data_IF_535029749194
#
_entry.id   IF_535029749194
#
_cell.length_a   1.000
_cell.length_b   1.000
_cell.length_c   1.000
_cell.angle_alpha   90.00
_cell.angle_beta   90.00
_cell.angle_gamma   90.00
#
_symmetry.space_group_name_H-M   'P 1'
#
loop_
_entity.id
_entity.type
_entity.pdbx_description
1 polymer ?
#
# COMPACT_ATOMS: atom_id res chain seq x y z
N UNK A 1 -15.76 9.04 23.29
CA UNK A 1 -14.62 8.64 22.63
C UNK A 1 -14.12 9.55 21.70
N UNK A 2 -12.76 9.87 21.70
CA UNK A 2 -12.69 10.78 20.98
C UNK A 2 -12.48 10.10 19.57
N UNK A 3 -12.38 10.95 18.13
CA UNK A 3 -12.22 10.85 16.99
C UNK A 3 -11.09 10.04 16.47
N UNK A 4 -10.50 9.34 16.12
CA UNK A 4 -8.86 9.10 15.85
C UNK A 4 -8.73 8.70 14.61
N UNK A 5 -8.32 8.84 13.55
CA UNK A 5 -8.23 8.31 11.96
C UNK A 5 -6.84 8.84 11.68
N UNK A 6 -5.59 8.42 11.57
CA UNK A 6 -4.30 8.76 10.51
C UNK A 6 -3.82 8.51 9.42
N UNK A 7 -4.90 7.59 8.83
CA UNK A 7 -4.81 6.95 7.61
C UNK A 7 -4.04 6.00 7.09
N UNK A 8 -3.58 5.22 8.24
CA UNK A 8 -2.61 4.36 8.14
C UNK A 8 -2.87 3.15 7.36
N UNK A 9 -3.94 2.62 7.06
CA UNK A 9 -4.19 1.76 6.07
C UNK A 9 -4.39 2.53 4.98
N UNK A 10 -4.33 3.63 4.77
CA UNK A 10 -4.46 4.21 3.23
C UNK A 10 -3.49 4.58 2.67
N UNK A 11 -2.68 4.52 3.33
CA UNK A 11 -0.84 4.44 3.07
C UNK A 11 -0.77 3.27 2.13
N UNK A 12 -0.91 2.15 3.16
CA UNK A 12 -0.15 1.07 2.73
C UNK A 12 -0.65 0.58 1.03
N UNK A 13 -2.59 0.44 0.97
CA UNK A 13 -3.41 1.24 -0.71
C UNK A 13 -2.66 1.71 -0.91
N UNK A 14 -2.19 2.77 -0.91
CA UNK A 14 -1.52 3.89 -1.86
C UNK A 14 -0.37 3.59 -2.46
N UNK A 15 0.57 3.16 -1.58
CA UNK A 15 1.90 2.00 -1.45
C UNK A 15 1.77 0.97 -2.76
N UNK A 16 0.78 0.34 -2.35
CA UNK A 16 0.84 -1.06 -3.56
C UNK A 16 0.51 -0.31 -5.06
N UNK A 17 -0.73 0.60 -4.62
CA UNK A 17 -1.50 1.03 -6.23
C UNK A 17 0.10 1.33 -6.71
N UNK A 18 0.40 2.25 -5.91
CA UNK A 18 2.07 2.99 -6.69
C UNK A 18 3.20 2.02 -7.27
N UNK A 19 3.27 0.90 -6.60
CA UNK A 19 3.76 -0.40 -7.44
C UNK A 19 3.50 -0.80 -8.46
N UNK A 20 2.22 -0.76 -8.50
CA UNK A 20 1.78 -1.99 -9.40
C UNK A 20 1.33 -0.83 -10.82
N UNK A 21 1.54 0.82 -10.52
CA UNK A 21 1.59 1.47 -11.72
C UNK A 21 2.73 1.65 -12.37
N UNK A 22 3.70 0.78 -11.71
CA UNK A 22 5.09 0.57 -12.84
C UNK A 22 5.58 -0.01 -13.67
N UNK A 23 4.76 -1.18 -13.79
CA UNK A 23 4.38 -1.79 -14.83
C UNK A 23 3.91 -1.36 -16.32
N UNK A 24 4.53 -2.16 -17.37
CA UNK A 24 3.69 -1.77 -18.87
C UNK A 24 4.08 -2.66 -19.82
N UNK A 25 4.01 -3.01 -20.59
CA UNK A 25 3.85 -4.00 -21.91
C UNK A 25 4.25 -3.00 -22.45
N UNK A 26 5.00 -3.91 -23.92
CA UNK A 26 5.57 -3.28 -25.40
C UNK A 26 4.13 -3.81 -26.60
N UNK A 27 4.10 -2.87 -27.27
CA UNK A 27 3.24 -3.13 -28.18
C UNK A 27 4.21 -3.53 -29.44
N UNK A 28 3.36 -4.11 -30.42
CA UNK A 28 3.74 -4.38 -31.38
C UNK A 28 4.95 -3.47 -32.48
N UNK A 29 4.57 -2.71 -32.53
CA UNK A 29 5.63 -1.46 -32.83
C UNK A 29 6.47 -1.20 -32.45
N UNK A 30 7.00 -1.62 -30.78
CA UNK A 30 8.14 -1.39 -29.84
C UNK A 30 8.03 -0.48 -28.91
N UNK A 31 6.91 0.35 -28.83
CA UNK A 31 6.94 0.88 -27.75
C UNK A 31 6.41 0.97 -26.70
N UNK A 32 6.87 1.14 -25.08
CA UNK A 32 6.61 1.01 -24.32
C UNK A 32 5.31 1.73 -23.18
N UNK A 33 4.32 0.94 -23.25
CA UNK A 33 3.42 1.56 -22.73
C UNK A 33 2.84 1.40 -20.92
N UNK A 34 2.43 2.30 -20.31
CA UNK A 34 2.74 2.09 -18.23
C UNK A 34 1.00 1.74 -18.68
N UNK A 35 0.87 0.60 -17.39
CA UNK A 35 -0.38 0.08 -17.48
C UNK A 35 -0.67 0.98 -16.31
N UNK A 36 -2.09 1.50 -16.10
CA UNK A 36 -2.58 2.16 -15.23
C UNK A 36 -3.01 1.16 -13.89
N UNK A 37 -3.08 1.60 -12.91
CA UNK A 37 -3.18 0.89 -11.11
C UNK A 37 -4.20 1.47 -10.85
N UNK A 38 -5.67 0.84 -10.80
CA UNK A 38 -6.67 1.84 -9.81
C UNK A 38 -6.99 0.95 -8.59
N UNK A 39 -7.88 1.47 -7.72
CA UNK A 39 -7.96 0.77 -6.68
C UNK A 39 -9.54 0.73 -7.07
N UNK A 40 -10.06 -1.07 -7.31
CA UNK A 40 -11.56 -1.00 -6.86
C UNK A 40 -11.74 -2.75 -7.57
N UNK A 41 -12.79 -3.07 -6.95
CA UNK A 41 -12.64 -4.53 -7.39
C UNK A 41 -13.47 -4.83 -8.42
N UNK A 42 -13.11 -6.13 -8.47
CA UNK A 42 -13.67 -6.42 -9.79
C UNK A 42 -15.38 -6.65 -10.29
N UNK A 43 -16.42 -6.61 -9.35
CA UNK A 43 -17.70 -6.32 -9.72
C UNK A 43 -18.03 -4.96 -9.82
N UNK A 44 -16.91 -3.57 -9.39
CA UNK A 44 -17.33 -2.17 -9.89
C UNK A 44 -16.63 -2.01 -10.96
N UNK A 45 -15.36 -3.11 -11.30
CA UNK A 45 -14.99 -2.33 -12.79
C UNK A 45 -15.50 -3.00 -14.02
N UNK A 46 -16.58 -4.54 -13.61
CA UNK A 46 -17.38 -4.67 -14.74
C UNK A 46 -18.35 -3.96 -14.89
N UNK A 47 -19.11 -3.82 -13.58
CA UNK A 47 -20.59 -2.30 -13.11
C UNK A 47 -19.85 -1.13 -14.30
N UNK A 48 -18.75 -0.98 -14.51
CA UNK A 48 -18.04 0.35 -15.33
C UNK A 48 -17.97 -0.01 -16.47
N UNK A 49 -17.83 -0.94 -17.02
CA UNK A 49 -17.52 -1.43 -18.30
C UNK A 49 -18.84 -1.86 -18.71
N UNK A 50 -20.24 -2.28 -18.09
CA UNK A 50 -21.51 -2.54 -18.73
C UNK A 50 -22.34 -1.29 -18.67
N UNK A 51 -22.11 -0.23 -17.98
CA UNK A 51 -22.74 1.07 -17.61
C UNK A 51 -21.45 2.27 -18.52
N UNK A 52 -21.62 1.96 -19.97
CA UNK A 52 -21.17 2.91 -20.80
C UNK A 52 -21.75 4.00 -20.89
N UNK A 53 -22.61 4.59 -19.75
CA UNK A 53 -23.26 6.31 -19.60
C UNK A 53 -22.57 6.61 -18.00
N UNK A 54 -21.62 5.61 -17.66
CA UNK A 54 -20.68 6.57 -16.12
C UNK A 54 -19.64 7.59 -16.69
N UNK A 55 -20.15 8.78 -16.32
CA UNK A 55 -19.21 9.91 -16.49
C UNK A 55 -17.68 9.63 -15.89
N UNK A 56 -17.29 8.50 -15.26
CA UNK A 56 -16.15 8.52 -14.50
C UNK A 56 -15.84 7.45 -15.95
N UNK A 57 -14.95 7.98 -16.54
CA UNK A 57 -13.50 7.69 -17.88
C UNK A 57 -13.10 6.36 -17.36
N UNK A 58 -13.45 5.23 -17.78
CA UNK A 58 -13.04 3.94 -17.25
C UNK A 58 -11.66 3.77 -18.32
N UNK A 59 -10.66 4.05 -17.85
CA UNK A 59 -9.06 3.22 -18.52
C UNK A 59 -9.25 2.44 -19.26
N UNK A 60 -9.41 2.35 -20.74
CA UNK A 60 -9.63 1.22 -21.46
C UNK A 60 -8.20 0.17 -21.46
N UNK A 61 -8.67 -1.27 -21.18
CA UNK A 61 -7.53 -2.41 -20.91
C UNK A 61 -6.40 -1.85 -21.84
N UNK A 62 -5.55 -2.00 -21.68
CA UNK A 62 -5.21 -2.96 -20.19
C UNK A 62 -4.91 -1.99 -19.29
N UNK A 63 -5.11 -2.85 -17.62
CA UNK A 63 -4.98 -2.04 -16.81
C UNK A 63 -4.89 -3.16 -15.42
N UNK A 64 -4.75 -2.57 -14.43
CA UNK A 64 -4.46 -3.38 -13.21
C UNK A 64 -5.72 -2.44 -12.01
N UNK A 65 -6.29 -3.65 -11.67
CA UNK A 65 -7.44 -3.30 -10.67
C UNK A 65 -7.00 -4.04 -9.39
N UNK A 66 -6.95 -2.84 -8.28
CA UNK A 66 -6.18 -3.48 -6.71
C UNK A 66 -7.25 -3.39 -5.61
N UNK A 67 -7.31 -4.26 -5.10
CA UNK A 67 -8.57 -4.01 -3.86
C UNK A 67 -7.72 -4.74 -2.67
N UNK A 68 -8.35 -4.72 -1.33
CA UNK A 68 -8.38 -5.11 -0.16
C UNK A 68 -9.65 -6.27 -0.17
N UNK A 69 -9.16 -7.79 -0.30
CA UNK A 69 -9.80 -8.90 -0.10
C UNK A 69 -10.21 -9.37 1.60
N UNK A 70 -8.75 -8.65 1.98
CA UNK A 70 -9.24 -9.20 3.54
C UNK A 70 -8.08 -8.03 4.49
N UNK A 71 -8.52 -8.03 6.06
CA UNK A 71 -7.83 -7.23 6.85
C UNK A 71 -7.84 -8.50 7.87
N UNK A 72 -7.26 -9.20 8.61
CA UNK A 72 -6.85 -10.32 9.19
C UNK A 72 -6.20 -9.57 10.55
N UNK A 73 -6.31 -10.06 11.96
CA UNK A 73 -5.75 -9.76 13.22
C UNK A 73 -4.67 -10.99 13.06
N UNK A 74 -3.15 -10.38 13.50
CA UNK A 74 -2.54 -11.48 13.58
C UNK A 74 -1.90 -11.66 15.31
N UNK A 75 -2.27 -12.90 15.90
CA UNK A 75 -1.78 -12.87 16.76
C UNK A 75 -0.54 -13.10 17.02
N UNK A 76 -0.13 -13.81 16.02
CA UNK A 76 1.42 -14.53 16.24
C UNK A 76 2.25 -13.29 16.03
N UNK A 77 2.63 -11.89 16.15
CA UNK A 77 3.10 -11.02 16.52
C UNK A 77 2.50 -9.50 17.38
N UNK A 78 1.35 -10.31 17.79
CA UNK A 78 0.56 -9.41 18.76
C UNK A 78 1.63 -9.39 20.05
N UNK A 79 2.82 -8.21 20.49
CA UNK A 79 3.31 -7.82 21.56
C UNK A 79 2.12 -7.41 22.83
N UNK A 80 2.54 -7.53 24.09
CA UNK A 80 2.48 -7.03 25.30
C UNK A 80 1.27 -5.84 24.88
N UNK A 81 -0.23 -6.00 25.03
CA UNK A 81 -0.68 -4.47 24.91
C UNK A 81 -1.25 -3.54 25.76
N UNK A 82 -0.62 -4.12 26.85
CA UNK A 82 -0.40 -3.25 28.25
C UNK A 82 0.91 -2.56 28.39
N UNK A 83 1.94 -2.49 27.61
CA UNK A 83 2.78 -1.58 27.18
C UNK A 83 2.96 -0.51 26.76
N UNK A 84 3.41 0.49 27.83
CA UNK A 84 3.53 1.44 27.53
C UNK A 84 4.92 2.36 27.16
N UNK A 85 5.23 2.72 25.64
CA UNK A 85 6.84 2.93 25.65
C UNK A 85 6.65 4.51 25.65
N UNK A 86 7.83 5.27 26.79
CA UNK A 86 7.95 6.39 27.02
C UNK A 86 9.49 6.59 26.44
N UNK A 87 8.97 7.81 25.48
CA UNK A 87 10.21 8.53 25.29
C UNK A 87 10.39 9.74 25.82
N UNK A 88 11.10 10.08 26.59
CA UNK A 88 11.92 11.43 26.77
C UNK A 88 12.37 11.99 25.36
N UNK A 89 11.88 13.40 25.17
CA UNK A 89 12.49 14.23 23.65
C UNK A 89 12.89 15.81 24.65
N UNK A 90 14.18 16.43 24.49
CA UNK A 90 14.43 17.30 24.81
C UNK A 90 14.49 18.24 23.21
N UNK A 91 14.00 19.49 23.60
CA UNK A 91 13.97 20.44 22.36
C UNK A 91 15.70 21.18 22.19
N UNK A 92 16.42 21.14 21.08
CA UNK A 92 17.08 21.96 20.84
C UNK A 92 17.40 23.15 19.65
N UNK A 93 17.83 24.16 19.80
CA UNK A 93 18.32 24.76 18.98
C UNK A 93 18.65 24.60 17.83
N UNK A 94 18.58 24.77 16.67
CA UNK A 94 19.28 24.48 15.51
C UNK A 94 20.04 25.85 15.22
N UNK A 95 21.39 25.91 14.25
CA UNK A 95 21.76 27.16 14.53
C UNK A 95 20.85 27.63 13.18
N UNK A 96 21.82 28.88 12.08
CA UNK A 96 20.75 29.26 11.31
C UNK A 96 21.12 28.54 9.88
N UNK A 97 22.23 28.17 9.93
CA UNK A 97 22.41 27.53 8.53
C UNK A 97 22.35 26.00 8.80
N UNK A 98 21.31 25.23 9.66
CA UNK A 98 20.53 23.94 9.66
C UNK A 98 21.81 22.90 9.99
N UNK A 99 22.95 23.07 10.01
CA UNK A 99 23.91 21.69 10.08
C UNK A 99 24.28 21.15 11.37
N UNK A 100 23.96 22.32 12.35
CA UNK A 100 24.51 21.66 14.24
C UNK A 100 23.54 22.38 14.58
N UNK A 101 23.44 21.52 16.23
CA UNK A 101 22.20 21.95 16.72
C UNK A 101 23.32 22.75 18.40
N UNK A 102 22.59 23.66 18.50
CA UNK A 102 22.96 24.60 19.40
C UNK A 102 23.05 24.06 20.85
N UNK A 103 23.78 24.51 21.78
CA UNK A 103 23.84 23.78 23.41
C UNK A 103 22.53 24.59 23.94
N UNK A 104 21.47 25.19 23.25
CA UNK A 104 20.81 25.74 24.10
C UNK A 104 19.46 25.14 24.25
N UNK A 105 18.94 24.62 25.37
CA UNK A 105 18.32 23.85 25.75
C UNK A 105 16.31 24.18 25.82
N UNK A 106 15.77 23.83 24.69
CA UNK A 106 14.81 23.84 24.97
C UNK A 106 13.28 23.27 25.72
N UNK A 107 12.35 23.12 25.77
CA UNK A 107 11.19 22.39 26.78
C UNK A 107 11.73 20.62 26.33
N UNK A 108 11.17 20.47 27.56
CA UNK A 108 11.08 18.45 27.56
C UNK A 108 9.67 17.94 27.69
N UNK A 109 9.63 17.12 26.95
CA UNK A 109 8.58 16.44 26.14
C UNK A 109 8.96 15.21 26.78
N UNK A 110 7.36 14.46 27.38
CA UNK A 110 7.37 13.08 27.16
C UNK A 110 6.20 12.29 26.02
N UNK A 111 6.76 12.14 25.41
CA UNK A 111 6.05 11.06 24.27
C UNK A 111 5.00 9.91 24.72
N UNK A 112 4.18 9.50 25.36
CA UNK A 112 3.74 7.67 25.89
C UNK A 112 2.89 7.41 24.35
N UNK A 113 3.70 6.00 24.06
CA UNK A 113 2.56 5.48 23.22
C UNK A 113 1.95 3.95 24.01
N UNK A 114 1.13 3.15 22.79
CA UNK A 114 1.05 1.93 23.22
C UNK A 114 1.68 1.45 22.11
N UNK A 115 1.96 0.12 22.46
CA UNK A 115 2.03 -1.09 21.16
C UNK A 115 1.24 -1.04 20.02
N UNK A 116 1.85 -0.99 18.66
CA UNK A 116 0.65 -0.78 17.46
C UNK A 116 0.82 -2.55 16.97
N UNK A 117 -0.75 -2.21 17.04
CA UNK A 117 -1.44 -3.18 16.77
C UNK A 117 -1.29 -4.27 15.64
N UNK A 118 -0.31 -5.56 15.21
CA UNK A 118 -0.42 -6.26 14.35
C UNK A 118 -1.36 -6.80 13.26
N UNK A 119 -1.68 -6.62 12.37
CA UNK A 119 -2.60 -7.20 11.08
C UNK A 119 -1.95 -7.61 9.62
N UNK A 120 -2.67 -8.07 9.38
CA UNK A 120 -2.31 -8.91 7.81
C UNK A 120 -3.21 -8.27 6.97
N UNK A 121 -2.77 -7.23 5.74
CA UNK A 121 -3.93 -6.93 4.73
C UNK A 121 -3.28 -7.86 3.38
N UNK A 122 -4.43 -8.58 3.28
CA UNK A 122 -4.62 -9.63 1.47
C UNK A 122 -4.74 -8.55 1.22
N UNK A 123 -4.05 -8.35 -0.25
CA UNK A 123 -4.55 -7.82 -1.64
C UNK A 123 -5.01 -7.93 -2.72
N UNK A 124 -5.71 -8.58 -3.62
CA UNK A 124 -5.85 -9.06 -5.00
C UNK A 124 -5.14 -7.47 -6.16
N UNK A 125 -4.48 -7.73 -6.96
CA UNK A 125 -4.12 -7.48 -8.20
C UNK A 125 -4.63 -8.04 -9.75
N UNK A 126 -5.73 -7.53 -9.84
CA UNK A 126 -6.38 -8.03 -11.07
C UNK A 126 -5.78 -7.40 -12.61
N UNK A 127 -5.04 -8.10 -12.79
CA UNK A 127 -4.70 -7.69 -14.65
C UNK A 127 -5.63 -7.99 -15.84
N UNK A 128 -6.29 -6.81 -16.06
CA UNK A 128 -7.48 -7.09 -17.11
C UNK A 128 -6.33 -6.59 -18.65
N UNK A 129 -6.24 -7.21 -19.26
CA UNK A 129 -6.01 -7.45 -20.71
C UNK A 129 -6.53 -7.27 -22.29
N UNK A 130 -6.37 -7.37 -23.09
CA UNK A 130 -7.17 -7.31 -24.65
C UNK A 130 -6.21 -8.68 -25.13
N UNK A 131 -4.93 -9.12 -24.81
CA UNK A 131 -4.56 -9.83 -25.60
C UNK A 131 -3.27 -10.90 -24.50
N UNK A 132 -3.73 -12.11 -24.92
CA UNK A 132 -2.57 -12.70 -24.30
C UNK A 132 -1.25 -12.29 -23.87
N UNK A 133 -0.69 -11.47 -25.29
CA UNK A 133 1.15 -11.28 -24.75
C UNK A 133 1.16 -10.20 -23.93
N UNK A 134 0.36 -8.89 -24.05
CA UNK A 134 0.39 -8.00 -22.40
C UNK A 134 0.16 -8.46 -21.44
N UNK A 135 -0.93 -9.64 -21.28
CA UNK A 135 -0.97 -10.05 -19.62
C UNK A 135 0.67 -10.99 -19.57
N UNK A 136 1.09 -12.04 -20.61
CA UNK A 136 2.57 -12.67 -20.38
C UNK A 136 3.54 -11.55 -19.64
N UNK A 137 3.66 -10.52 -20.36
CA UNK A 137 4.77 -9.52 -20.32
C UNK A 137 4.45 -8.96 -18.48
N UNK A 138 3.40 -8.67 -18.35
CA UNK A 138 2.95 -7.80 -17.02
C UNK A 138 3.03 -9.24 -16.07
N UNK A 139 2.93 -10.47 -16.25
CA UNK A 139 2.80 -11.18 -14.83
C UNK A 139 4.61 -11.67 -15.11
N UNK A 140 4.93 -11.82 -16.04
CA UNK A 140 6.47 -12.20 -16.29
C UNK A 140 7.12 -10.57 -15.04
N UNK A 141 7.13 -9.61 -15.69
CA UNK A 141 7.43 -8.25 -14.84
C UNK A 141 7.06 -8.34 -13.03
N UNK A 142 6.12 -8.54 -13.27
CA UNK A 142 5.35 -8.85 -11.39
C UNK A 142 5.73 -10.05 -10.82
N UNK A 143 6.04 -11.18 -11.34
CA UNK A 143 6.35 -12.53 -10.85
C UNK A 143 7.81 -12.24 -10.21
N UNK A 144 8.38 -11.57 -11.44
CA UNK A 144 9.98 -11.68 -11.15
C UNK A 144 10.62 -10.40 -10.33
N UNK A 145 9.40 -9.28 -9.78
CA UNK A 145 10.03 -8.33 -9.09
C UNK A 145 9.83 -8.98 -7.52
N UNK A 146 8.71 -9.78 -7.71
CA UNK A 146 8.16 -10.49 -6.64
C UNK A 146 8.86 -12.14 -5.99
N UNK A 147 9.62 -12.31 -5.87
CA UNK A 147 10.51 -13.24 -5.55
C UNK A 147 11.31 -13.96 -4.13
N UNK A 148 9.98 -13.97 -3.58
CA UNK A 148 8.68 -14.22 -3.08
C UNK A 148 8.22 -12.59 -2.88
N UNK A 149 9.28 -11.66 -2.09
CA UNK A 149 8.86 -10.77 -1.42
C UNK A 149 9.39 -9.19 -1.97
N UNK A 150 8.96 -8.45 -1.57
CA UNK A 150 9.76 -7.23 -1.81
C UNK A 150 9.55 -6.04 -0.50
N UNK A 151 10.15 -5.31 -0.18
CA UNK A 151 10.15 -4.54 0.86
C UNK A 151 9.19 -3.17 0.36
N UNK A 152 8.81 -2.75 1.35
CA UNK A 152 8.14 -1.51 0.84
C UNK A 152 7.86 -0.29 2.11
N UNK A 153 8.46 0.51 1.63
CA UNK A 153 8.46 1.83 2.71
C UNK A 153 7.00 2.63 2.60
N UNK A 154 5.97 3.12 3.99
CA UNK A 154 4.86 3.20 4.15
C UNK A 154 5.06 4.91 3.81
N UNK A 155 6.50 5.49 4.33
CA UNK A 155 6.35 6.80 4.17
C UNK A 155 7.67 7.25 3.17
N UNK A 156 7.35 8.69 3.05
CA UNK A 156 8.19 9.38 2.18
C UNK A 156 9.62 9.89 2.84
N UNK A 157 9.37 9.77 4.28
CA UNK A 157 10.65 9.86 4.76
C UNK A 157 11.43 8.60 4.55
N UNK A 158 12.57 9.09 4.00
CA UNK A 158 13.75 8.06 3.63
C UNK A 158 14.78 7.47 5.08
N UNK A 159 14.62 8.57 6.29
CA UNK A 159 15.06 8.44 7.72
C UNK A 159 14.72 7.46 8.59
N UNK A 160 12.97 7.47 8.23
CA UNK A 160 11.84 6.54 9.45
C UNK A 160 12.23 4.70 8.57
N UNK A 161 12.56 4.36 8.98
CA UNK A 161 12.69 3.34 8.82
C UNK A 161 11.43 2.27 9.93
N UNK A 162 10.73 2.63 10.33
CA UNK A 162 9.78 2.04 11.62
C UNK A 162 8.88 1.41 10.75
N UNK A 163 8.86 2.14 9.87
CA UNK A 163 7.72 2.39 8.13
C UNK A 163 7.88 0.86 6.95
N UNK A 164 8.85 0.50 7.29
CA UNK A 164 9.29 -0.59 6.51
C UNK A 164 8.00 -1.95 6.77
N UNK A 165 7.84 -2.09 5.45
CA UNK A 165 6.82 -3.62 5.47
C UNK A 165 7.17 -4.24 4.33
N UNK A 166 6.89 -5.65 4.26
CA UNK A 166 7.23 -6.42 3.09
C UNK A 166 5.96 -6.98 2.52
N UNK A 167 5.74 -7.00 0.81
CA UNK A 167 4.50 -7.10 -0.10
C UNK A 167 5.59 -9.18 -0.40
N UNK A 168 4.07 -9.66 -0.17
CA UNK A 168 4.84 -11.23 -0.33
C UNK A 168 3.88 -11.54 -1.38
N UNK A 169 4.68 -12.48 -2.36
CA UNK A 169 3.39 -12.71 -3.94
C UNK A 169 3.20 -14.22 -2.86
N UNK A 170 1.49 -14.44 -2.89
CA UNK A 170 1.21 -15.55 -2.82
C UNK A 170 1.28 -16.76 -3.54
N UNK A 171 1.32 -18.12 -3.54
CA UNK A 171 1.20 -18.97 -4.34
C UNK A 171 -0.26 -19.29 -5.06
N UNK A 172 -1.17 -18.69 -4.02
CA UNK A 172 -2.53 -18.93 -4.73
C UNK A 172 -2.81 -18.14 -5.96
N UNK A 173 -1.88 -16.87 -6.80
CA UNK A 173 -1.58 -16.56 -7.48
C UNK A 173 -1.78 -17.51 -9.00
N UNK A 174 -3.29 -17.18 -9.65
CA UNK A 174 -3.55 -17.60 -10.63
C UNK A 174 -3.52 -16.80 -12.30
N UNK A 175 -3.08 -17.50 -12.86
CA UNK A 175 -2.89 -17.40 -14.38
C UNK A 175 -4.28 -17.61 -14.98
N UNK A 176 -5.41 -17.17 -15.14
CA UNK A 176 -6.76 -17.80 -15.79
C UNK A 176 -7.05 -16.91 -16.59
N UNK A 177 -7.99 -17.46 -17.98
CA UNK A 177 -8.53 -17.22 -18.90
C UNK A 177 -9.70 -16.53 -18.75
N UNK A 178 -10.42 -16.01 -18.12
CA UNK A 178 -11.58 -15.48 -17.67
C UNK A 178 -12.18 -14.39 -19.05
N UNK A 179 -13.27 -14.59 -19.83
CA UNK A 179 -14.44 -14.02 -20.44
C UNK A 179 -14.75 -13.04 -19.37
N UNK A 180 -14.62 -12.04 -19.70
CA UNK A 180 -16.32 -11.48 -19.37
C UNK A 180 -17.50 -11.44 -19.81
N UNK A 181 -18.54 -11.58 -18.86
CA UNK A 181 -19.94 -12.32 -19.90
C UNK A 181 -20.63 -11.66 -21.08
N UNK A 182 -21.15 -12.53 -21.64
CA UNK A 182 -21.70 -12.56 -23.21
C UNK A 182 -22.35 -11.17 -23.34
N UNK A 183 -21.86 -10.38 -24.31
CA UNK A 183 -22.44 -9.27 -24.68
C UNK A 183 -21.24 -8.31 -25.17
N UNK A 184 -20.32 -8.29 -24.61
CA UNK A 184 -19.06 -7.51 -25.14
C UNK A 184 -18.28 -7.90 -26.34
N UNK A 185 -18.01 -7.12 -27.40
CA UNK A 185 -17.73 -7.52 -28.57
C UNK A 185 -16.52 -7.25 -28.42
N UNK A 186 -15.64 -7.54 -27.29
CA UNK A 186 -13.75 -7.67 -26.73
C UNK A 186 -13.72 -8.78 -25.76
N UNK A 187 -13.16 -9.89 -25.98
CA UNK A 187 -12.99 -11.03 -25.01
C UNK A 187 -11.60 -10.26 -23.95
N UNK A 188 -12.12 -9.80 -23.11
CA UNK A 188 -11.37 -9.31 -21.44
C UNK A 188 -10.56 -10.68 -21.06
N UNK A 189 -9.38 -10.84 -20.89
CA UNK A 189 -8.37 -11.72 -20.34
C UNK A 189 -8.17 -11.12 -18.87
N UNK A 190 -8.21 -11.87 -18.14
CA UNK A 190 -7.83 -11.75 -16.31
C UNK A 190 -7.12 -12.75 -16.04
N UNK A 191 -5.83 -11.72 -15.12
CA UNK A 191 -5.20 -12.87 -14.21
C UNK A 191 -4.90 -12.03 -13.06
N UNK A 192 -5.14 -13.30 -11.48
CA UNK A 192 -5.57 -12.82 -10.27
C UNK A 192 -3.40 -12.36 -9.74
N UNK A 193 -3.47 -11.96 -8.81
CA UNK A 193 -2.32 -11.69 -8.36
C UNK A 193 -2.84 -11.53 -6.78
N UNK A 194 -2.46 -12.35 -5.79
CA UNK A 194 -2.63 -12.55 -4.49
C UNK A 194 -1.55 -12.11 -3.67
N UNK A 195 -1.57 -11.17 -3.01
CA UNK A 195 -0.15 -10.90 -2.04
C UNK A 195 -0.88 -10.41 -0.57
N UNK A 196 -0.12 -11.01 0.33
CA UNK A 196 -0.22 -10.83 2.05
C UNK A 196 0.72 -9.39 2.25
N UNK A 197 0.77 -8.16 3.15
CA UNK A 197 1.24 -7.16 3.86
C UNK A 197 1.07 -7.11 5.47
N UNK A 198 2.04 -7.60 6.19
CA UNK A 198 1.87 -7.26 7.66
C UNK A 198 2.12 -6.39 7.98
N UNK A 199 1.18 -5.24 8.36
CA UNK A 199 1.05 -3.81 8.87
C UNK A 199 1.50 -4.00 9.95
N UNK A 200 0.95 -2.31 10.69
CA UNK A 200 1.50 -2.48 12.46
C UNK A 200 0.30 -1.04 12.60
N UNK A 201 -0.87 -0.89 12.98
CA UNK A 201 -1.89 -0.14 13.29
C UNK A 201 -1.33 0.89 14.62
N UNK A 202 -0.84 2.12 14.59
CA UNK A 202 -0.44 2.39 15.59
C UNK A 202 -1.44 3.04 16.29
N UNK A 203 -1.73 3.37 17.65
CA UNK A 203 -2.57 4.31 18.12
C UNK A 203 -1.84 5.39 18.01
N UNK A 204 -2.64 6.46 18.87
CA UNK A 204 -2.30 7.82 19.12
C UNK A 204 -1.01 7.97 19.94
N UNK A 205 -0.38 9.00 19.74
CA UNK A 205 0.64 9.12 20.79
C UNK A 205 0.06 10.27 21.73
N UNK A 206 0.36 10.11 23.46
CA UNK A 206 -0.01 11.04 24.08
C UNK A 206 1.07 11.93 24.13
N UNK A 207 1.83 13.49 23.79
CA UNK A 207 2.71 14.25 24.09
C UNK A 207 2.68 14.98 25.49
N UNK A 208 3.25 14.97 26.22
CA UNK A 208 3.15 15.73 27.91
C UNK A 208 4.02 16.73 28.00
N UNK A 209 3.99 17.97 28.29
CA UNK A 209 5.18 18.61 28.58
C UNK A 209 5.46 18.41 29.97
N UNK A 210 7.07 18.06 30.05
CA UNK A 210 7.56 17.71 31.49
C UNK A 210 7.84 19.39 31.89
N UNK A 211 6.89 19.66 33.34
CA UNK A 211 7.13 20.44 33.87
C UNK A 211 8.30 20.28 35.27
N UNK A 212 9.36 21.21 35.75
CA UNK A 212 9.85 21.10 36.83
C UNK A 212 9.13 21.56 38.04
N UNK A 213 9.12 20.40 38.70
CA UNK A 213 8.40 21.02 39.98
C UNK A 213 9.48 21.33 40.98
N UNK A 214 9.10 22.44 41.34
CA UNK A 214 10.15 22.89 41.90
C UNK A 214 9.62 23.14 43.91
#
# INVERSE_FOLDING_TARGET
MEHFYDGQIRRYITQFIRVMSHFGYKDNSGVVHRVPAIYGDMQKQVGAVLNQNSENIMPSAPFISCYIKELKFDRNRLQDPTFVDKLQIRERAINEAGDAYLNVQGANYTVERLMPTPYIINFNADIWTTTTDQKLQLWEQITVLFNPSMDLQTTDNYIDWTSLTTIELLDSSVFEVRTVPQGLSNDLSIASLHFTVPIWISPPAKVKKMGIIL
#
